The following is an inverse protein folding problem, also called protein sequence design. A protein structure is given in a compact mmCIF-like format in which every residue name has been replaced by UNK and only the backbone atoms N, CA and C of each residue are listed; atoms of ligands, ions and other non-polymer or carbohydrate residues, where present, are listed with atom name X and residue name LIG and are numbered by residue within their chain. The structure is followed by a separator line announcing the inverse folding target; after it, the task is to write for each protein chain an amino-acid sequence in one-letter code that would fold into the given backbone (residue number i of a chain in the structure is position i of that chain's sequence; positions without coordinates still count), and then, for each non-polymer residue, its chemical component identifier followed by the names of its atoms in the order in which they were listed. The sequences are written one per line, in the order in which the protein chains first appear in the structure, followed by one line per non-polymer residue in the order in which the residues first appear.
data_IF_849780819744
#
_entry.id   IF_849780819744
#
_cell.length_a   1.000
_cell.length_b   1.000
_cell.length_c   1.000
_cell.angle_alpha   90.00
_cell.angle_beta   90.00
_cell.angle_gamma   90.00
#
_symmetry.space_group_name_H-M   'P 1'
#
loop_
_entity.id
_entity.type
_entity.pdbx_description
1 polymer ?
#
# COMPACT_ATOMS: atom_id res chain seq x y z
N UNK A 1 13.40 -28.70 -35.73
CA UNK A 1 14.48 -27.54 -35.46
C UNK A 1 13.63 -26.50 -33.95
N UNK A 2 14.22 -26.66 -32.78
CA UNK A 2 13.82 -26.12 -31.62
C UNK A 2 14.40 -24.66 -31.66
N UNK A 3 12.94 -23.77 -31.96
CA UNK A 3 13.54 -22.08 -31.70
C UNK A 3 14.12 -22.35 -29.81
N UNK A 4 15.22 -21.72 -29.75
CA UNK A 4 15.60 -21.14 -28.67
C UNK A 4 15.52 -19.83 -28.30
N UNK A 5 14.34 -20.01 -28.02
CA UNK A 5 14.00 -18.55 -27.33
C UNK A 5 14.85 -18.14 -26.63
N UNK A 6 15.62 -16.80 -26.60
CA UNK A 6 16.67 -15.92 -26.14
C UNK A 6 15.66 -15.95 -24.49
N UNK A 7 16.23 -16.30 -23.61
CA UNK A 7 16.10 -15.63 -22.10
C UNK A 7 15.65 -14.19 -22.08
N UNK A 8 14.77 -13.64 -21.73
CA UNK A 8 14.78 -12.09 -21.75
C UNK A 8 15.54 -11.94 -20.46
N UNK A 9 16.34 -11.25 -20.90
CA UNK A 9 17.31 -10.32 -20.54
C UNK A 9 16.82 -9.37 -18.59
N UNK A 10 15.75 -9.60 -18.79
CA UNK A 10 15.04 -9.28 -17.37
C UNK A 10 13.90 -10.29 -16.73
N UNK A 11 13.71 -10.54 -15.74
CA UNK A 11 12.39 -11.33 -15.46
C UNK A 11 11.37 -10.46 -15.47
N UNK A 12 10.07 -10.98 -16.06
CA UNK A 12 8.81 -10.34 -15.96
C UNK A 12 8.45 -9.45 -14.96
N UNK A 13 8.57 -10.32 -13.73
CA UNK A 13 8.10 -9.86 -12.61
C UNK A 13 8.45 -8.75 -11.93
N UNK A 14 9.76 -8.50 -12.42
CA UNK A 14 9.90 -6.89 -11.98
C UNK A 14 10.04 -5.88 -13.00
N UNK A 15 9.03 -6.36 -14.07
CA UNK A 15 8.20 -5.85 -14.62
C UNK A 15 7.09 -5.23 -13.65
N UNK A 16 6.22 -6.06 -13.49
CA UNK A 16 5.01 -6.44 -12.85
C UNK A 16 5.30 -5.45 -11.10
N UNK A 17 6.41 -5.59 -10.70
CA UNK A 17 6.71 -4.51 -9.43
C UNK A 17 6.69 -3.73 -9.69
N UNK A 18 7.75 -2.82 -10.96
CA UNK A 18 7.75 -1.49 -11.18
C UNK A 18 6.37 -1.00 -11.41
N UNK A 19 5.80 -1.81 -12.44
CA UNK A 19 3.78 -1.52 -12.14
C UNK A 19 3.06 -1.27 -10.98
N UNK A 20 3.18 -2.16 -10.21
CA UNK A 20 2.41 -2.19 -8.80
C UNK A 20 3.70 -0.63 -7.87
N UNK A 21 4.94 -0.54 -7.83
CA UNK A 21 5.05 0.17 -7.21
C UNK A 21 4.83 1.67 -8.13
N UNK A 22 4.66 2.22 -9.23
CA UNK A 22 3.99 3.20 -10.29
C UNK A 22 2.45 3.28 -9.35
N UNK A 23 1.81 2.13 -9.51
CA UNK A 23 -0.17 2.10 -9.51
C UNK A 23 -0.02 2.51 -7.93
N UNK A 24 0.79 1.87 -6.98
CA UNK A 24 0.41 2.62 -5.14
C UNK A 24 1.24 3.82 -5.16
N UNK A 25 2.15 4.49 -5.78
CA UNK A 25 2.37 5.65 -5.85
C UNK A 25 1.33 6.57 -6.04
N UNK A 26 0.78 6.53 -7.25
CA UNK A 26 -0.27 7.15 -7.81
C UNK A 26 -1.96 7.30 -6.63
N UNK A 27 -2.40 5.67 -6.86
CA UNK A 27 -3.34 5.45 -6.09
C UNK A 27 -3.72 5.88 -4.58
N UNK A 28 -2.55 5.92 -3.67
CA UNK A 28 -2.61 6.38 -2.47
C UNK A 28 -2.37 7.79 -2.49
N UNK A 29 -1.31 8.37 -3.28
CA UNK A 29 -1.48 10.04 -2.84
C UNK A 29 -2.92 10.32 -3.72
N UNK A 30 -3.22 9.95 -4.55
CA UNK A 30 -4.82 10.40 -4.79
C UNK A 30 -5.62 10.14 -3.58
N UNK A 31 -5.67 8.87 -3.13
CA UNK A 31 -6.73 8.62 -1.39
C UNK A 31 -6.12 10.06 -0.73
N UNK A 32 -5.06 9.82 -0.20
CA UNK A 32 -4.82 11.49 0.54
C UNK A 32 -4.62 12.64 0.23
N UNK A 33 -4.45 13.02 -0.97
CA UNK A 33 -5.30 14.23 -1.37
C UNK A 33 -6.00 14.88 -0.99
N UNK A 34 -7.48 14.09 0.05
CA UNK A 34 -7.98 14.80 0.39
C UNK A 34 -7.74 15.76 1.72
N UNK A 35 -6.73 15.38 2.21
CA UNK A 35 -6.12 16.65 3.46
C UNK A 35 -5.92 17.74 2.87
N UNK A 36 -5.26 17.28 1.33
CA UNK A 36 -5.47 19.10 0.90
C UNK A 36 -6.25 20.19 0.26
N UNK A 37 -7.30 18.69 -0.09
CA UNK A 37 -8.24 19.61 -0.72
C UNK A 37 -9.25 19.98 0.21
N UNK A 38 -9.44 19.45 1.85
CA UNK A 38 -10.06 19.66 2.77
C UNK A 38 -10.27 20.93 3.45
N UNK A 39 -8.99 22.04 3.52
CA UNK A 39 -9.05 23.04 4.02
C UNK A 39 -9.71 23.93 2.89
N UNK A 40 -9.39 23.76 1.63
CA UNK A 40 -9.95 24.46 0.61
C UNK A 40 -11.83 24.34 0.36
N UNK A 41 -12.02 23.25 0.81
CA UNK A 41 -13.57 23.00 0.65
C UNK A 41 -14.03 23.52 1.94
N UNK A 42 -13.75 23.62 3.35
CA UNK A 42 -13.91 24.28 4.42
C UNK A 42 -14.13 25.63 4.16
N UNK A 43 -13.12 25.85 3.39
CA UNK A 43 -13.18 27.94 3.20
C UNK A 43 -14.36 27.99 2.47
N UNK A 44 -14.26 27.61 1.17
CA UNK A 44 -15.19 27.90 0.05
C UNK A 44 -16.99 27.52 0.66
N UNK A 45 -16.86 26.36 0.97
CA UNK A 45 -18.55 26.19 1.32
C UNK A 45 -18.96 26.31 2.65
N UNK A 46 -17.75 26.81 3.54
CA UNK A 46 -18.59 27.15 4.86
C UNK A 46 -18.90 25.88 5.47
N UNK A 47 -18.90 24.69 5.39
CA UNK A 47 -19.31 23.10 5.70
C UNK A 47 -18.28 23.21 6.82
N UNK A 48 -19.10 22.60 8.12
CA UNK A 48 -18.62 21.79 9.40
C UNK A 48 -17.94 20.91 8.77
N UNK A 49 -15.98 21.26 9.79
CA UNK A 49 -15.11 19.24 9.61
C UNK A 49 -15.91 18.80 9.58
N UNK A 50 -16.85 18.74 10.56
CA UNK A 50 -17.51 16.89 10.91
C UNK A 50 -17.85 16.71 9.51
N UNK A 51 -18.92 17.49 9.15
CA UNK A 51 -19.58 17.11 7.49
C UNK A 51 -18.53 16.92 6.63
N UNK A 52 -17.32 17.66 6.85
CA UNK A 52 -16.83 17.19 5.42
C UNK A 52 -15.69 16.26 5.03
N UNK A 53 -14.97 16.02 6.93
CA UNK A 53 -14.25 14.83 7.08
C UNK A 53 -15.51 13.45 7.23
N UNK A 54 -16.81 14.25 7.60
CA UNK A 54 -17.29 12.40 7.07
C UNK A 54 -17.78 11.83 6.04
N UNK A 55 -17.03 12.50 4.82
CA UNK A 55 -17.55 11.91 3.70
C UNK A 55 -16.28 11.51 3.36
N UNK A 56 -14.89 11.55 3.82
CA UNK A 56 -13.86 10.57 3.41
C UNK A 56 -13.99 8.94 4.68
N UNK A 57 -14.75 9.08 6.20
CA UNK A 57 -15.02 8.18 6.79
C UNK A 57 -16.23 7.43 6.31
N UNK A 58 -17.28 8.10 5.71
CA UNK A 58 -18.23 6.84 4.82
C UNK A 58 -17.62 6.27 4.00
N UNK A 59 -16.52 6.50 3.63
CA UNK A 59 -15.80 5.84 1.81
C UNK A 59 -14.90 4.71 2.72
N UNK A 60 -14.11 4.22 4.16
CA UNK A 60 -13.99 3.65 4.84
C UNK A 60 -14.62 2.74 5.40
N UNK A 61 -16.05 2.87 5.81
CA UNK A 61 -17.23 2.24 6.38
C UNK A 61 -17.86 1.78 5.40
N UNK A 62 -17.89 2.23 3.60
CA UNK A 62 -18.22 1.05 2.42
C UNK A 62 -17.25 0.42 2.39
N UNK A 63 -15.91 0.80 2.53
CA UNK A 63 -15.04 -0.77 2.54
C UNK A 63 -15.04 -1.65 2.81
N UNK A 64 -15.55 -1.53 4.17
CA UNK A 64 -15.59 -2.91 4.86
C UNK A 64 -16.66 -4.30 4.12
N UNK A 65 -17.55 -3.40 3.31
CA UNK A 65 -18.58 -4.41 2.27
C UNK A 65 -18.22 -4.53 1.35
N UNK A 66 -17.42 -3.53 0.68
CA UNK A 66 -17.01 -3.44 -0.76
C UNK A 66 -15.64 -4.79 -0.99
N UNK A 67 -14.66 -4.20 0.18
CA UNK A 67 -13.16 -5.12 0.34
C UNK A 67 -13.33 -6.32 0.03
N UNK A 68 -14.63 -7.52 0.05
CA UNK A 68 -14.62 -8.83 0.25
C UNK A 68 -14.75 -8.94 -1.24
N UNK A 69 -16.22 -8.35 -1.69
CA UNK A 69 -16.34 -8.30 -2.93
C UNK A 69 -15.32 -7.85 -3.98
N UNK A 70 -14.27 -7.14 -4.10
CA UNK A 70 -13.34 -6.35 -4.48
C UNK A 70 -12.60 -7.92 -4.53
N UNK A 71 -12.21 -8.79 -3.48
CA UNK A 71 -11.15 -9.70 -3.26
C UNK A 71 -11.77 -10.87 -4.44
N UNK A 72 -13.13 -11.14 -4.36
CA UNK A 72 -13.53 -12.42 -5.19
C UNK A 72 -13.73 -11.81 -6.82
N UNK A 73 -13.65 -10.50 -7.10
CA UNK A 73 -13.23 -10.29 -8.53
C UNK A 73 -12.28 -9.72 -8.95
N UNK A 74 -11.27 -10.14 -7.76
CA UNK A 74 -9.77 -10.21 -8.29
C UNK A 74 -9.04 -11.82 -8.46
N UNK A 75 -10.07 -12.55 -7.55
CA UNK A 75 -9.63 -14.01 -8.03
C UNK A 75 -10.36 -14.26 -9.14
N UNK A 76 -11.23 -13.78 -9.62
CA UNK A 76 -12.15 -14.26 -11.09
C UNK A 76 -11.30 -13.47 -12.46
N UNK A 77 -10.98 -12.04 -12.29
CA UNK A 77 -10.74 -11.17 -13.47
C UNK A 77 -9.44 -11.08 -13.30
N UNK A 78 -8.96 -11.20 -12.65
CA UNK A 78 -7.13 -10.58 -11.88
C UNK A 78 -7.02 -9.20 -11.94
N UNK A 79 -5.82 -8.70 -11.47
CA UNK A 79 -5.59 -7.16 -11.48
C UNK A 79 -5.41 -6.51 -12.91
N UNK A 80 -5.69 -7.30 -13.94
CA UNK A 80 -5.44 -6.47 -14.98
C UNK A 80 -6.94 -5.84 -15.53
N UNK A 81 -8.13 -6.43 -14.82
CA UNK A 81 -9.42 -5.50 -15.29
C UNK A 81 -9.75 -5.12 -13.63
N UNK A 82 -9.32 -5.45 -12.84
CA UNK A 82 -9.50 -4.58 -11.01
C UNK A 82 -8.57 -3.16 -10.93
N UNK A 83 -7.84 -3.59 -11.21
CA UNK A 83 -6.90 -2.30 -10.76
C UNK A 83 -7.53 -1.14 -11.55
N UNK A 84 -7.46 -1.39 -12.65
CA UNK A 84 -7.78 0.26 -14.45
C UNK A 84 -9.27 0.23 -13.82
N UNK A 85 -10.15 -0.47 -13.20
CA UNK A 85 -11.24 -0.77 -12.91
C UNK A 85 -11.37 0.48 -11.43
N UNK A 86 -10.68 0.26 -10.52
CA UNK A 86 -10.87 0.81 -9.20
C UNK A 86 -9.83 2.85 -9.77
N UNK A 87 -8.92 2.77 -10.52
CA UNK A 87 -8.30 4.05 -11.30
C UNK A 87 -9.31 4.37 -11.79
N UNK A 88 -10.64 3.83 -12.78
CA UNK A 88 -11.68 4.61 -13.53
C UNK A 88 -12.46 5.01 -12.33
N UNK A 89 -12.80 4.42 -11.53
CA UNK A 89 -13.74 4.93 -10.26
C UNK A 89 -13.20 6.18 -9.48
N UNK A 90 -11.71 6.12 -9.36
CA UNK A 90 -10.90 7.49 -8.89
C UNK A 90 -10.88 8.52 -9.36
N UNK A 91 -10.44 8.37 -11.01
CA UNK A 91 -10.65 9.67 -12.00
C UNK A 91 -12.39 10.32 -12.36
N UNK A 92 -13.04 9.03 -12.25
CA UNK A 92 -14.77 9.92 -11.80
C UNK A 92 -14.69 10.44 -10.79
N UNK A 93 -14.31 9.99 -9.67
CA UNK A 93 -14.84 10.95 -8.34
C UNK A 93 -14.02 12.13 -8.32
N UNK A 94 -12.72 12.07 -8.80
CA UNK A 94 -12.14 13.55 -8.69
C UNK A 94 -12.76 14.77 -9.94
N UNK A 95 -13.33 13.85 -11.36
CA UNK A 95 -14.62 14.78 -12.10
C UNK A 95 -15.65 15.48 -11.33
N UNK A 96 -16.67 14.22 -10.86
CA UNK A 96 -17.60 14.69 -10.01
C UNK A 96 -16.91 15.85 -8.66
N UNK A 97 -15.83 15.78 -7.72
CA UNK A 97 -15.56 16.31 -7.03
C UNK A 97 -15.32 18.02 -7.20
N UNK A 98 -14.80 18.19 -8.66
CA UNK A 98 -14.49 19.35 -9.35
C UNK A 98 -15.90 20.15 -9.25
N UNK A 99 -17.00 19.11 -9.45
CA UNK A 99 -18.21 20.00 -10.09
C UNK A 99 -19.15 19.86 -8.86
N UNK A 100 -18.77 19.43 -6.94
CA UNK A 100 -20.11 19.65 -6.42
C UNK A 100 -19.36 20.64 -5.63
N UNK A 101 -20.85 20.96 -5.34
CA UNK A 101 -21.22 22.66 -5.10
C UNK A 101 -22.32 22.02 -3.99
N UNK A 102 -22.66 21.21 -3.36
CA UNK A 102 -23.26 19.94 -2.07
C UNK A 102 -22.24 19.51 -1.45
N UNK A 103 -22.91 18.93 -0.48
CA UNK A 103 -22.35 17.48 0.78
C UNK A 103 -22.41 16.44 -0.20
N UNK A 104 -24.03 16.11 -0.62
CA UNK A 104 -23.76 14.76 -1.77
C UNK A 104 -22.70 14.54 -2.50
N UNK A 105 -22.89 15.42 -3.14
CA UNK A 105 -21.90 15.11 -4.49
C UNK A 105 -20.30 15.14 -3.77
N UNK A 106 -20.07 15.42 -2.68
CA UNK A 106 -18.92 15.37 -1.73
C UNK A 106 -19.03 13.77 -1.41
N UNK A 107 -19.63 13.31 -1.02
CA UNK A 107 -19.87 11.76 -0.16
C UNK A 107 -19.74 10.97 -1.47
N UNK A 108 -20.47 11.36 -2.31
CA UNK A 108 -20.48 10.42 -3.50
C UNK A 108 -19.24 10.04 -4.46
N UNK A 109 -18.82 11.41 -4.22
CA UNK A 109 -17.31 11.65 -5.48
C UNK A 109 -16.01 11.22 -4.19
N UNK A 110 -15.98 11.73 -3.06
CA UNK A 110 -14.97 11.12 -2.14
C UNK A 110 -15.23 9.98 -1.44
N UNK A 111 -16.49 9.55 -1.13
CA UNK A 111 -16.90 8.63 -0.13
C UNK A 111 -16.88 7.06 -0.38
N UNK A 112 -17.75 7.49 -2.00
CA UNK A 112 -17.71 5.96 -2.95
C UNK A 112 -17.16 5.63 -3.42
N UNK A 113 -16.65 6.76 -4.35
CA UNK A 113 -15.49 6.82 -5.47
C UNK A 113 -14.12 6.71 -5.27
N UNK A 114 -13.91 7.97 -5.13
CA UNK A 114 -12.14 8.01 -4.73
C UNK A 114 -11.83 7.12 -3.45
N UNK A 115 -12.08 6.92 -2.73
CA UNK A 115 -11.81 5.97 -1.50
C UNK A 115 -11.78 4.19 -1.75
N UNK A 116 -13.32 3.73 -2.28
CA UNK A 116 -13.29 2.74 -2.81
C UNK A 116 -12.36 2.03 -3.91
N UNK A 117 -12.43 2.96 -5.02
CA UNK A 117 -11.65 3.03 -5.96
C UNK A 117 -10.38 2.71 -5.79
N UNK A 118 -9.67 3.38 -4.88
CA UNK A 118 -8.29 3.38 -4.47
C UNK A 118 -8.29 1.97 -3.39
N UNK A 119 -9.24 1.32 -3.08
CA UNK A 119 -9.05 0.19 -2.45
C UNK A 119 -8.67 -0.67 -3.24
N UNK A 120 -9.50 -0.64 -4.71
CA UNK A 120 -8.90 -1.49 -5.33
C UNK A 120 -7.28 -1.04 -5.72
N UNK A 121 -6.97 -0.81 -5.66
CA UNK A 121 -5.64 -0.66 -5.69
C UNK A 121 -4.73 -0.45 -4.53
N UNK A 122 -4.86 -0.70 -3.67
CA UNK A 122 -4.20 -0.77 -2.18
C UNK A 122 -3.52 -1.88 -2.12
N UNK A 123 -2.42 -1.92 -0.81
CA UNK A 123 -2.13 -3.20 -0.28
C UNK A 123 -2.25 -4.56 -0.54
N UNK A 124 -3.62 -4.60 0.15
CA UNK A 124 -4.56 -5.94 0.16
C UNK A 124 -4.63 -6.23 -1.53
N UNK A 125 -4.87 -5.76 -2.34
CA UNK A 125 -4.91 -6.48 -3.70
C UNK A 125 -3.44 -6.33 -4.20
N UNK A 126 -2.23 -5.56 -3.98
CA UNK A 126 -1.41 -6.17 -4.56
C UNK A 126 -1.20 -7.17 -3.81
N UNK A 127 -1.16 -7.34 -2.46
CA UNK A 127 -0.51 -8.49 -1.92
C UNK A 127 -0.92 -9.93 -2.37
N UNK A 128 -1.97 -10.09 -3.10
CA UNK A 128 -2.87 -11.18 -3.47
C UNK A 128 -2.12 -11.67 -4.67
N UNK A 129 -1.45 -11.02 -5.47
CA UNK A 129 -0.92 -11.38 -6.95
C UNK A 129 0.90 -11.61 -6.90
N UNK A 130 1.41 -10.16 -6.44
CA UNK A 130 2.32 -10.10 -6.13
C UNK A 130 3.56 -11.39 -5.87
N UNK A 131 3.38 -11.40 -4.56
CA UNK A 131 4.15 -12.99 -3.94
C UNK A 131 3.94 -14.30 -5.12
N UNK A 132 2.90 -14.15 -6.41
CA UNK A 132 3.38 -14.98 -7.22
C UNK A 132 4.01 -15.24 -7.87
N UNK A 133 4.45 -14.31 -8.32
CA UNK A 133 5.64 -14.29 -9.26
C UNK A 133 7.43 -14.32 -8.64
N UNK A 134 7.13 -14.37 -7.23
CA UNK A 134 8.50 -14.71 -6.63
C UNK A 134 8.35 -15.56 -5.55
N UNK A 135 9.27 -17.04 -5.75
CA UNK A 135 9.28 -17.71 -4.83
C UNK A 135 10.91 -17.31 -3.29
N UNK A 136 11.75 -17.08 -4.01
CA UNK A 136 12.82 -16.60 -3.29
C UNK A 136 13.06 -14.91 -2.91
N UNK A 137 12.27 -13.77 -3.45
CA UNK A 137 12.88 -12.82 -3.03
C UNK A 137 11.26 -12.36 -3.20
N UNK A 138 10.30 -12.71 -2.01
CA UNK A 138 9.22 -12.01 -2.05
C UNK A 138 8.75 -11.01 -1.69
N UNK A 139 9.46 -10.81 0.23
CA UNK A 139 9.51 -9.68 0.55
C UNK A 139 10.45 -8.37 0.11
N UNK A 140 11.63 -8.42 -0.83
CA UNK A 140 12.04 -7.70 -1.54
C UNK A 140 10.88 -7.24 -2.34
N UNK A 141 10.59 -7.69 -3.31
CA UNK A 141 9.59 -7.66 -4.46
C UNK A 141 8.07 -6.92 -4.14
N UNK A 142 7.81 -7.00 -2.95
CA UNK A 142 6.41 -6.51 -1.97
C UNK A 142 6.98 -5.20 -1.60
N UNK A 143 8.05 -5.20 -0.67
CA UNK A 143 8.93 -3.83 -0.72
C UNK A 143 9.09 -2.99 -1.57
N UNK A 144 10.03 -3.29 -2.41
CA UNK A 144 10.17 -2.31 -3.74
C UNK A 144 8.72 -1.78 -4.08
N UNK A 145 7.66 -2.61 -4.63
CA UNK A 145 6.22 -2.10 -4.76
C UNK A 145 5.52 -1.74 -3.73
N UNK A 146 5.67 -1.43 -2.54
CA UNK A 146 4.96 -0.70 -1.80
C UNK A 146 5.67 0.66 -0.81
N UNK A 147 7.23 0.95 -0.98
CA UNK A 147 8.21 1.66 -1.24
C UNK A 147 7.41 2.72 -2.24
N UNK A 148 6.76 2.37 -3.45
CA UNK A 148 6.16 3.53 -4.28
C UNK A 148 5.24 5.00 -3.59
N UNK A 149 4.68 4.06 -2.49
CA UNK A 149 3.81 4.87 -1.75
C UNK A 149 4.24 5.87 -0.87
N UNK A 150 5.46 5.71 -0.62
CA UNK A 150 6.62 6.93 0.59
C UNK A 150 7.19 7.87 -0.75
N UNK A 151 7.35 6.93 -1.96
CA UNK A 151 7.46 7.93 -3.18
C UNK A 151 6.73 8.94 -3.70
N UNK A 152 5.48 8.84 -3.81
CA UNK A 152 4.45 9.39 -4.08
C UNK A 152 4.30 10.29 -2.76
N UNK A 153 4.41 9.90 -1.87
CA UNK A 153 4.02 11.16 -0.85
C UNK A 153 4.81 12.44 -1.09
N UNK A 154 6.16 12.00 -1.56
CA UNK A 154 7.27 12.94 -1.99
C UNK A 154 7.22 13.62 -2.87
N UNK A 155 6.64 13.51 -4.05
CA UNK A 155 6.62 13.51 -5.19
C UNK A 155 5.64 14.33 -5.64
N UNK A 156 4.25 13.56 -5.67
CA UNK A 156 2.55 14.02 -5.90
C UNK A 156 2.55 14.75 -4.85
N UNK A 157 2.09 14.56 -3.49
CA UNK A 157 1.79 15.48 -2.95
C UNK A 157 2.00 17.04 -2.78
N UNK A 158 3.36 17.04 -2.79
CA UNK A 158 3.61 18.57 -3.31
C UNK A 158 3.73 19.32 -4.56
N UNK A 159 3.91 18.44 -5.43
CA UNK A 159 3.45 18.91 -6.64
C UNK A 159 1.77 19.39 -6.71
N UNK A 160 0.97 18.45 -6.20
CA UNK A 160 -0.32 18.42 -6.02
C UNK A 160 -0.73 20.20 -5.22
N UNK A 161 -0.16 20.17 -4.26
CA UNK A 161 -0.16 21.24 -3.53
C UNK A 161 -0.07 22.62 -4.10
N UNK A 162 1.24 22.26 -5.14
CA UNK A 162 1.64 23.76 -5.82
C UNK A 162 0.77 23.84 -6.59
N UNK A 163 -0.41 23.01 -7.50
CA UNK A 163 -1.72 23.00 -8.75
C UNK A 163 -2.88 23.78 -7.49
N UNK A 164 -3.07 23.67 -6.39
CA UNK A 164 -4.00 23.85 -5.42
C UNK A 164 -3.39 25.73 -5.98
N UNK A 165 -2.05 25.95 -4.99
CA UNK A 165 -2.01 27.10 -4.96
C UNK A 165 -1.88 28.13 -6.43
N UNK A 166 -1.55 27.79 -7.49
CA UNK A 166 -0.90 28.30 -8.67
C UNK A 166 -2.68 28.49 -9.29
N UNK A 167 -3.66 27.11 -9.42
CA UNK A 167 -4.65 27.43 -10.15
C UNK A 167 -5.92 26.90 -9.59
N UNK A 168 -5.93 26.81 -8.46
CA UNK A 168 -7.20 26.11 -7.49
C UNK A 168 -7.36 24.30 -7.09
N UNK A 169 -8.06 24.37 -6.27
CA UNK A 169 -8.43 23.20 -5.67
C UNK A 169 -9.40 22.03 -7.30
N UNK A 170 -9.53 23.08 -7.71
CA UNK A 170 -10.82 22.28 -9.06
C UNK A 170 -9.91 21.99 -10.23
N UNK A 171 -9.03 22.53 -10.54
CA UNK A 171 -7.98 22.60 -11.62
C UNK A 171 -6.88 21.25 -11.08
N UNK A 172 -6.82 21.28 -9.77
CA UNK A 172 -6.00 19.77 -9.09
C UNK A 172 -6.73 18.60 -9.22
N UNK A 173 -8.28 18.95 -9.26
CA UNK A 173 -8.79 17.66 -9.27
C UNK A 173 -8.64 16.87 -10.77
N UNK A 174 -8.75 17.92 -11.34
CA UNK A 174 -8.39 17.35 -13.05
C UNK A 174 -7.13 16.72 -13.19
N UNK A 175 -5.88 17.46 -12.46
CA UNK A 175 -4.64 17.16 -12.74
C UNK A 175 -4.53 15.57 -12.39
N UNK A 176 -4.95 15.13 -11.22
CA UNK A 176 -5.05 14.43 -10.81
C UNK A 176 -6.11 13.43 -10.93
N UNK A 177 -6.91 13.29 -11.65
CA UNK A 177 -7.43 12.89 -12.45
C UNK A 177 -6.93 12.13 -14.12
N UNK A 178 -5.93 12.89 -14.49
CA UNK A 178 -5.19 12.65 -15.51
C UNK A 178 -4.69 11.77 -15.52
N UNK A 179 -3.77 12.40 -14.32
CA UNK A 179 -2.91 11.33 -13.44
C UNK A 179 -2.89 9.90 -13.15
N UNK A 180 -4.31 9.81 -12.85
CA UNK A 180 -4.77 8.49 -12.23
C UNK A 180 -4.87 8.05 -13.99
N UNK A 181 -5.32 8.30 -14.27
CA UNK A 181 -6.45 7.92 -15.57
C UNK A 181 -5.47 7.58 -16.85
N UNK A 182 -4.00 8.14 -17.10
CA UNK A 182 -3.16 7.89 -18.00
C UNK A 182 -2.18 7.08 -17.13
N UNK A 183 -1.78 7.43 -15.59
CA UNK A 183 -0.63 6.53 -15.26
C UNK A 183 -0.90 5.39 -14.80
N UNK A 184 -2.11 5.23 -14.51
CA UNK A 184 -2.70 4.06 -14.05
C UNK A 184 -3.23 2.73 -15.14
N UNK A 185 -3.78 3.43 -15.72
CA UNK A 185 -4.98 2.32 -16.59
C UNK A 185 -4.09 1.83 -17.83
N UNK A 186 -3.42 2.62 -19.07
CA UNK A 186 -2.87 1.81 -19.94
C UNK A 186 -1.86 0.48 -18.76
N UNK A 187 -1.33 1.43 -18.37
CA UNK A 187 0.01 0.60 -17.66
C UNK A 187 -0.81 -1.08 -17.22
N UNK A 188 -1.76 -0.76 -16.13
CA UNK A 188 -2.52 -2.32 -15.99
C UNK A 188 -2.66 -2.65 -17.17
N UNK A 189 -3.64 -2.25 -18.20
CA UNK A 189 -4.29 -3.21 -19.05
C UNK A 189 -3.40 -3.92 -19.90
N UNK A 190 -2.35 -3.07 -20.07
CA UNK A 190 -1.50 -4.03 -21.07
C UNK A 190 -0.12 -4.80 -20.37
N UNK A 191 0.25 -4.03 -19.62
CA UNK A 191 1.65 -4.94 -18.94
C UNK A 191 1.34 -5.67 -17.71
N UNK A 192 -0.17 -5.31 -16.67
CA UNK A 192 0.10 -5.98 -15.40
C UNK A 192 -0.63 -7.65 -15.99
N UNK A 193 0.13 -8.34 -14.93
CA UNK A 193 -0.67 -9.35 -15.21
C UNK A 193 -0.54 -10.50 -13.34
N UNK A 194 -1.57 -11.53 -13.42
CA UNK A 194 -1.93 -12.31 -12.36
C UNK A 194 -0.79 -12.69 -11.77
N UNK A 195 -0.26 -13.84 -12.58
CA UNK A 195 0.60 -14.77 -12.40
C UNK A 195 1.40 -14.97 -13.34
N UNK A 196 3.11 -15.57 -13.37
CA UNK A 196 3.86 -15.89 -14.10
C UNK A 196 3.86 -16.70 -15.77
N UNK A 197 2.21 -17.78 -14.81
CA UNK A 197 1.78 -18.89 -16.06
C UNK A 197 0.95 -18.10 -17.16
N UNK A 198 0.69 -16.68 -16.96
CA UNK A 198 -0.12 -16.28 -17.95
C UNK A 198 0.68 -15.16 -18.84
N UNK A 199 2.62 -15.42 -18.63
CA UNK A 199 3.54 -15.20 -19.53
C UNK A 199 4.01 -16.55 -20.02
N UNK A 200 3.94 -17.67 -19.66
CA UNK A 200 4.72 -18.99 -19.81
C UNK A 200 5.68 -19.13 -19.05
N UNK A 201 5.68 -18.71 -17.80
CA UNK A 201 6.94 -18.34 -16.82
C UNK A 201 6.22 -19.43 -15.46
N UNK A 202 7.74 -20.00 -14.66
CA UNK A 202 7.29 -20.05 -13.47
C UNK A 202 7.54 -18.85 -12.89
N UNK A 203 7.86 -19.03 -11.13
CA UNK A 203 8.01 -18.01 -10.15
C UNK A 203 9.58 -18.20 -10.25
N UNK A 204 10.53 -16.89 -10.33
CA UNK A 204 11.78 -16.58 -10.25
C UNK A 204 12.32 -16.97 -11.80
N UNK A 205 11.25 -16.95 -12.45
CA UNK A 205 11.61 -16.91 -14.02
C UNK A 205 12.20 -18.16 -14.70
N UNK A 206 12.15 -19.60 -14.01
CA UNK A 206 12.20 -21.00 -13.98
C UNK A 206 11.55 -21.17 -15.33
N UNK A 207 11.60 -21.92 -16.46
CA UNK A 207 11.06 -22.59 -17.31
C UNK A 207 10.37 -23.56 -16.57
N UNK A 208 8.52 -23.34 -17.12
CA UNK A 208 7.79 -24.44 -16.41
C UNK A 208 8.09 -26.11 -16.72
N UNK A 209 8.70 -25.99 -17.70
CA UNK A 209 9.75 -27.79 -17.78
C UNK A 209 10.73 -27.93 -17.07
N UNK A 210 10.90 -27.43 -16.50
CA UNK A 210 12.09 -27.12 -15.41
C UNK A 210 11.42 -27.74 -14.15
N UNK A 211 10.36 -27.42 -13.80
CA UNK A 211 9.58 -27.04 -12.45
C UNK A 211 9.17 -28.76 -12.44
N UNK A 212 8.89 -29.52 -13.48
CA UNK A 212 8.15 -30.78 -13.45
C UNK A 212 9.37 -32.12 -13.27
N UNK A 213 10.49 -31.39 -13.84
CA UNK A 213 11.55 -32.08 -13.54
C UNK A 213 12.46 -31.77 -11.74
N UNK A 214 12.44 -30.17 -11.83
CA UNK A 214 13.11 -30.42 -10.62
C UNK A 214 12.02 -31.18 -9.31
N UNK A 215 10.73 -31.19 -9.49
CA UNK A 215 9.74 -31.55 -8.58
C UNK A 215 9.77 -33.09 -8.37
N UNK A 216 10.03 -33.78 -9.43
CA UNK A 216 10.67 -34.93 -9.51
C UNK A 216 11.79 -35.67 -9.02
N UNK A 217 13.07 -34.90 -9.02
CA UNK A 217 13.94 -34.72 -8.64
C UNK A 217 13.46 -34.66 -6.86
N UNK A 218 12.71 -33.59 -6.73
CA UNK A 218 12.81 -32.78 -5.43
C UNK A 218 12.29 -34.09 -4.23
N UNK A 219 11.15 -34.73 -4.95
CA UNK A 219 10.47 -36.07 -4.35
C UNK A 219 11.33 -36.85 -4.07
N UNK A 220 12.80 -37.55 -5.16
CA UNK A 220 13.55 -38.33 -4.63
C UNK A 220 14.28 -37.84 -3.58
N UNK A 221 14.61 -36.89 -3.17
CA UNK A 221 15.94 -35.97 -2.60
C UNK A 221 14.75 -34.88 -1.95
N UNK A 222 14.02 -35.81 -0.26
CA UNK A 222 13.45 -35.27 0.61
C UNK A 222 14.80 -34.67 1.22
N UNK A 223 14.39 -33.26 1.71
CA UNK A 223 14.87 -32.60 2.90
C UNK A 223 15.60 -31.06 2.06
N UNK A 224 15.33 -30.34 1.33
CA UNK A 224 15.59 -28.91 1.56
C UNK A 224 14.77 -27.83 1.13
N UNK A 225 13.41 -28.17 1.11
CA UNK A 225 12.36 -26.96 0.87
C UNK A 225 11.47 -27.17 2.15
N UNK A 226 11.83 -28.23 3.09
CA UNK A 226 11.02 -28.30 4.56
C UNK A 226 11.82 -27.36 5.28
N UNK A 227 12.01 -26.27 5.22
CA UNK A 227 12.56 -25.27 6.51
C UNK A 227 11.67 -24.24 6.66
N UNK A 228 11.02 -23.44 5.47
CA UNK A 228 9.83 -22.87 5.59
C UNK A 228 8.09 -23.45 5.94
N UNK A 229 8.54 -24.17 5.70
CA UNK A 229 6.83 -25.39 6.37
C UNK A 229 6.64 -25.49 7.49
N UNK A 230 6.58 -24.57 8.63
CA UNK A 230 6.24 -25.43 9.96
C UNK A 230 5.20 -27.07 9.98
N UNK A 231 4.39 -26.22 9.95
CA UNK A 231 2.65 -27.03 9.32
C UNK A 231 2.76 -27.68 8.46
N UNK A 232 2.67 -28.70 7.67
CA UNK A 232 2.17 -29.11 5.96
C UNK A 232 1.07 -29.80 5.62
N UNK A 233 0.79 -30.15 6.89
CA UNK A 233 -0.73 -30.64 7.07
C UNK A 233 -2.19 -29.27 6.99
N UNK A 234 -1.32 -28.37 7.80
CA UNK A 234 -2.19 -26.92 7.90
C UNK A 234 -2.40 -26.29 6.41
N UNK A 235 -0.96 -26.69 5.49
CA UNK A 235 -0.85 -25.93 4.29
C UNK A 235 -1.71 -26.39 3.40
N UNK A 236 -1.94 -27.63 3.49
CA UNK A 236 -2.40 -28.60 2.26
C UNK A 236 -4.18 -28.96 2.63
N UNK A 237 -4.71 -28.14 3.51
CA UNK A 237 -6.14 -27.63 3.86
C UNK A 237 -6.74 -27.06 2.77
N UNK A 238 -7.93 -27.68 2.62
CA UNK A 238 -8.70 -26.67 2.09
C UNK A 238 -9.51 -25.24 2.88
N UNK A 239 -8.43 -24.33 3.14
CA UNK A 239 -9.04 -22.90 3.67
C UNK A 239 -10.62 -22.25 2.85
N UNK A 240 -11.65 -22.32 3.95
CA UNK A 240 -12.37 -21.37 3.61
C UNK A 240 -12.99 -20.12 4.88
N UNK A 241 -13.33 -19.13 4.87
CA UNK A 241 -13.54 -18.13 5.54
C UNK A 241 -14.01 -18.98 6.91
N UNK A 242 -15.21 -19.65 6.62
CA UNK A 242 -15.72 -20.25 8.00
C UNK A 242 -14.85 -20.93 8.81
N UNK A 243 -13.89 -21.75 7.96
CA UNK A 243 -12.60 -22.80 8.63
C UNK A 243 -11.65 -21.62 8.85
N UNK A 244 -11.50 -20.59 8.72
CA UNK A 244 -10.51 -19.35 8.58
C UNK A 244 -11.03 -18.64 10.53
N UNK A 245 -12.05 -18.43 10.26
CA UNK A 245 -12.75 -17.95 11.37
C UNK A 245 -13.23 -18.23 12.77
N UNK A 246 -12.89 -20.34 12.66
CA UNK A 246 -13.49 -21.03 13.94
C UNK A 246 -11.87 -21.36 13.97
N UNK A 247 -10.67 -20.55 13.74
CA UNK A 247 -9.25 -20.89 14.69
C UNK A 247 -8.80 -19.48 15.37
N UNK A 248 -8.19 -20.23 16.31
CA UNK A 248 -7.77 -18.71 17.33
C UNK A 248 -5.92 -18.50 16.41
N UNK A 249 -5.94 -19.00 15.52
CA UNK A 249 -4.49 -18.24 15.08
C UNK A 249 -5.13 -17.23 14.17
N UNK A 250 -6.34 -17.29 13.36
CA UNK A 250 -7.03 -16.46 12.57
C UNK A 250 -6.94 -15.05 13.35
N UNK A 251 -7.88 -15.31 14.83
CA UNK A 251 -7.94 -14.03 15.44
C UNK A 251 -6.72 -13.94 16.00
N UNK A 252 -5.79 -14.07 16.27
CA UNK A 252 -4.20 -13.73 17.07
C UNK A 252 -3.49 -13.04 15.98
N UNK A 253 -3.60 -13.38 14.83
CA UNK A 253 -3.50 -12.05 13.40
C UNK A 253 -4.36 -10.97 13.20
N UNK A 254 -5.57 -11.16 13.40
CA UNK A 254 -6.19 -9.81 13.37
C UNK A 254 -6.26 -8.90 14.69
N UNK A 255 -6.01 -9.48 15.55
CA UNK A 255 -5.99 -8.35 17.01
C UNK A 255 -4.58 -8.01 16.77
N UNK A 256 -3.21 -8.71 16.03
CA UNK A 256 -1.85 -7.94 16.31
C UNK A 256 -2.10 -7.03 15.39
N UNK A 257 -2.75 -7.19 14.11
CA UNK A 257 -2.86 -6.17 12.82
C UNK A 257 -3.38 -4.91 12.73
N UNK A 258 -4.57 -5.38 14.05
CA UNK A 258 -5.51 -4.62 14.62
C UNK A 258 -4.70 -3.40 15.13
N UNK A 259 -3.99 -3.72 16.12
CA UNK A 259 -2.94 -3.34 17.16
C UNK A 259 -2.15 -2.39 16.55
N UNK A 260 -1.65 -2.67 15.17
CA UNK A 260 -0.52 -2.09 14.66
C UNK A 260 -1.26 -1.41 13.66
N UNK A 261 -1.91 -1.40 13.28
CA UNK A 261 -2.82 -0.46 12.48
C UNK A 261 -3.16 0.68 13.18
N UNK A 262 -3.83 0.34 14.41
CA UNK A 262 -4.27 1.64 15.48
C UNK A 262 -3.21 2.57 15.90
N UNK A 263 -2.21 1.69 16.48
CA UNK A 263 -1.03 2.61 16.48
C UNK A 263 -0.37 3.80 15.60
N UNK A 264 0.05 2.85 14.06
CA UNK A 264 0.22 3.87 13.21
C UNK A 264 -0.66 4.97 12.84
N UNK A 265 -1.73 4.44 12.78
CA UNK A 265 -2.71 5.64 12.66
C UNK A 265 -2.81 7.18 13.70
N UNK A 266 -3.00 6.20 14.65
CA UNK A 266 -3.02 7.39 16.10
C UNK A 266 -2.06 7.96 15.78
N UNK A 267 -1.19 7.55 15.68
CA UNK A 267 0.45 8.23 15.95
C UNK A 267 0.53 9.13 14.66
N UNK A 268 0.43 8.86 13.41
CA UNK A 268 0.12 9.97 11.90
C UNK A 268 -0.73 11.16 12.47
N UNK A 269 -1.89 10.42 12.85
CA UNK A 269 -3.06 11.89 13.33
C UNK A 269 -2.93 12.93 13.77
N UNK A 270 -1.83 12.76 14.99
CA UNK A 270 -1.68 13.14 16.19
C UNK A 270 -0.04 14.15 15.89
N UNK A 271 0.50 13.35 15.47
CA UNK A 271 2.00 13.71 15.56
C UNK A 271 2.39 14.95 15.47
N UNK A 272 1.94 15.88 14.48
CA UNK A 272 2.39 16.91 13.84
C UNK A 272 2.32 18.05 15.15
N UNK A 273 0.33 18.36 15.52
CA UNK A 273 0.07 18.82 16.58
C UNK A 273 0.78 18.28 17.93
N UNK A 274 1.61 17.32 18.22
CA UNK A 274 1.69 16.78 19.26
C UNK A 274 3.42 17.67 19.23
N UNK A 275 4.25 17.73 18.18
CA UNK A 275 5.36 18.81 18.20
C UNK A 275 4.85 19.76 18.15
N UNK A 276 4.18 20.41 17.78
CA UNK A 276 3.87 21.87 17.73
C UNK A 276 3.67 22.13 19.33
N UNK A 277 3.02 21.36 20.11
CA UNK A 277 2.76 21.50 21.50
C UNK A 277 3.78 21.55 21.87
N UNK A 278 4.88 20.28 21.77
CA UNK A 278 5.93 20.76 22.57
C UNK A 278 7.27 21.49 21.94
N UNK A 279 6.64 22.84 21.15
CA UNK A 279 7.57 23.88 21.15
C UNK A 279 8.16 24.16 19.65
N UNK A 280 7.93 22.95 18.75
CA UNK A 280 8.80 23.08 17.99
C UNK A 280 7.57 23.87 16.22
N UNK A 281 8.30 24.83 15.60
CA UNK A 281 7.34 25.04 14.73
C UNK A 281 6.85 24.34 13.76
N UNK A 282 5.54 24.84 13.21
CA UNK A 282 4.64 24.20 12.43
C UNK A 282 5.14 23.75 10.79
N UNK A 283 6.25 24.17 10.58
CA UNK A 283 7.21 24.37 9.13
C UNK A 283 7.81 22.69 9.66
N UNK A 284 8.59 22.69 10.73
CA UNK A 284 9.87 21.66 10.82
C UNK A 284 8.95 20.19 12.02
N UNK A 285 7.63 20.82 12.55
CA UNK A 285 6.86 19.17 12.51
C UNK A 285 5.92 18.80 11.21
N UNK A 286 6.20 19.46 10.10
CA UNK A 286 5.54 19.01 8.91
C UNK A 286 7.20 18.45 8.20
N UNK A 287 7.90 18.90 8.70
CA UNK A 287 9.31 18.09 7.57
C UNK A 287 9.65 16.73 8.32
N UNK A 288 9.04 16.89 9.59
CA UNK A 288 9.39 15.55 10.80
C UNK A 288 8.53 14.57 10.31
N UNK A 289 7.24 14.77 9.70
CA UNK A 289 6.16 13.95 9.34
C UNK A 289 6.74 13.15 7.48
N UNK A 290 7.74 14.24 6.92
CA UNK A 290 7.97 14.25 5.56
C UNK A 290 8.88 13.27 5.66
N UNK A 291 9.90 13.23 6.89
CA UNK A 291 11.16 12.42 7.27
C UNK A 291 10.46 10.41 7.46
N UNK A 292 9.08 10.50 8.06
CA UNK A 292 9.22 9.18 7.87
C UNK A 292 8.36 8.73 7.01
N UNK A 293 7.84 9.03 5.92
CA UNK A 293 7.50 8.58 4.68
C UNK A 293 8.97 8.18 3.61
N UNK A 294 10.16 9.64 4.09
CA UNK A 294 11.51 8.90 3.29
C UNK A 294 11.90 7.80 3.62
N UNK A 295 12.16 7.67 5.18
CA UNK A 295 12.61 6.85 5.98
C UNK A 295 11.73 5.52 5.07
N UNK A 296 10.65 4.98 5.56
CA UNK A 296 9.51 4.15 5.20
C UNK A 296 10.28 3.81 3.64
N UNK A 297 10.41 4.22 2.60
CA UNK A 297 11.00 3.71 1.75
C UNK A 297 12.21 2.57 1.82
N UNK A 298 13.00 2.75 2.78
CA UNK A 298 13.89 2.22 3.05
C UNK A 298 13.65 0.87 3.95
N UNK A 299 12.82 1.16 4.79
CA UNK A 299 12.47 0.17 6.11
C UNK A 299 11.25 -0.75 4.92
N UNK A 300 10.51 -0.25 4.39
CA UNK A 300 9.67 -1.12 3.58
C UNK A 300 10.55 -1.97 2.50
N UNK A 301 11.71 -1.48 2.12
CA UNK A 301 12.64 -2.90 1.06
C UNK A 301 13.78 -3.33 1.99
N UNK A 302 14.02 -2.90 3.05
CA UNK A 302 15.02 -3.22 4.11
C UNK A 302 14.36 -4.34 4.76
N UNK A 303 13.28 -4.10 5.51
CA UNK A 303 12.50 -4.99 5.92
C UNK A 303 11.54 -6.39 4.87
N UNK A 304 11.52 -5.96 4.14
CA UNK A 304 11.20 -6.67 3.62
C UNK A 304 11.90 -7.57 2.70
N UNK A 305 13.36 -7.65 2.51
CA UNK A 305 14.78 -8.20 1.94
C UNK A 305 15.19 -9.12 3.55
N UNK A 306 14.95 -8.40 4.59
CA UNK A 306 15.51 -8.88 5.49
C UNK A 306 14.78 -10.59 5.99
N UNK A 307 13.18 -10.08 5.78
CA UNK A 307 12.25 -10.94 5.74
C UNK A 307 12.38 -12.48 4.83
N UNK A 308 12.80 -12.53 3.68
CA UNK A 308 13.55 -13.40 2.88
C UNK A 308 14.57 -14.02 3.29
N UNK A 309 15.46 -13.81 4.50
CA UNK A 309 16.47 -13.91 4.75
C UNK A 309 16.43 -14.74 6.59
N UNK A 310 15.86 -13.74 6.71
CA UNK A 310 15.47 -14.52 8.62
C UNK A 310 14.27 -14.71 9.09
N UNK A 311 13.50 -15.09 8.13
CA UNK A 311 12.18 -15.73 8.00
C UNK A 311 11.13 -14.37 8.56
N UNK A 312 9.54 -14.62 7.99
CA UNK A 312 8.64 -13.54 7.94
C UNK A 312 8.18 -13.02 9.80
N UNK A 313 8.71 -13.98 10.28
CA UNK A 313 8.10 -14.09 12.05
C UNK A 313 9.42 -12.70 12.69
N UNK A 314 10.62 -13.29 12.30
CA UNK A 314 11.71 -12.23 12.89
C UNK A 314 11.19 -10.85 12.16
N UNK A 315 11.31 -10.76 11.29
CA UNK A 315 10.85 -9.25 10.49
C UNK A 315 9.90 -8.11 11.15
N UNK A 316 8.92 -9.25 11.10
CA UNK A 316 7.87 -8.89 11.43
C UNK A 316 7.92 -8.51 13.50
N UNK A 317 8.53 -9.07 13.97
CA UNK A 317 9.13 -8.76 15.40
C UNK A 317 9.64 -7.61 15.73
N UNK A 318 10.63 -7.72 14.89
CA UNK A 318 11.83 -6.49 14.81
C UNK A 318 10.55 -5.41 14.20
N UNK A 319 10.60 -5.47 13.39
CA UNK A 319 9.23 -4.23 12.76
C UNK A 319 8.61 -3.50 14.10
N UNK A 320 7.55 -4.42 14.93
CA UNK A 320 6.78 -3.81 16.16
C UNK A 320 7.57 -3.44 16.76
N UNK A 321 9.08 -4.02 17.45
CA UNK A 321 10.04 -3.53 18.47
C UNK A 321 10.23 -2.22 18.18
N UNK A 322 10.58 -2.26 16.92
CA UNK A 322 11.02 -1.01 16.61
C UNK A 322 10.34 0.43 16.42
N UNK A 323 9.00 -0.04 16.31
CA UNK A 323 7.93 0.87 15.48
C UNK A 323 7.36 1.54 17.72
N UNK A 324 7.64 0.10 18.37
CA UNK A 324 7.45 0.61 19.68
C UNK A 324 8.44 1.12 19.91
N UNK A 325 9.77 1.04 20.18
CA UNK A 325 10.81 1.98 20.63
C UNK A 325 10.37 3.18 20.15
N UNK A 326 10.52 3.52 18.97
CA UNK A 326 10.08 4.79 18.12
C UNK A 326 8.85 5.36 18.86
N UNK A 327 7.66 4.89 19.00
CA UNK A 327 6.45 5.36 20.08
C UNK A 327 7.35 5.74 21.45
N UNK A 328 7.91 5.45 21.97
CA UNK A 328 8.67 5.67 23.42
C UNK A 328 9.91 7.01 23.03
N UNK A 329 10.72 7.06 22.27
CA UNK A 329 10.83 7.98 21.77
C UNK A 329 10.35 9.09 21.73
N UNK A 330 8.99 9.24 21.16
CA UNK A 330 7.96 10.15 21.03
C UNK A 330 7.39 10.65 22.59
N UNK A 331 7.52 9.48 23.32
CA UNK A 331 7.19 9.97 24.94
C UNK A 331 8.14 10.61 25.58
N UNK A 332 9.44 10.48 25.10
CA UNK A 332 10.62 11.07 25.64
C UNK A 332 10.53 12.52 25.27
N UNK A 333 10.54 12.64 24.01
CA UNK A 333 10.13 14.19 23.16
C UNK A 333 9.42 14.91 24.27
N UNK A 334 8.20 14.77 24.49
CA UNK A 334 7.62 15.42 25.55
C UNK A 334 8.29 16.17 26.57
N UNK A 335 8.96 15.07 27.43
CA UNK A 335 9.88 15.54 28.74
C UNK A 335 11.13 16.33 28.29
N UNK A 336 11.99 16.25 27.29
CA UNK A 336 13.15 16.79 27.05
C UNK A 336 12.89 17.09 25.28
N UNK A 337 12.31 17.79 24.77
CA UNK A 337 12.31 18.23 23.22
C UNK A 337 13.59 18.72 22.83
N UNK A 338 14.22 17.96 21.79
CA UNK A 338 15.21 18.23 21.17
C UNK A 338 15.05 17.45 19.71
N UNK A 339 15.72 18.76 18.52
CA UNK A 339 15.84 17.87 17.53
C UNK A 339 16.21 16.75 16.73
N UNK A 340 17.20 16.41 17.79
CA UNK A 340 17.95 15.35 17.33
C UNK A 340 16.87 14.11 17.64
N UNK A 341 16.55 13.95 18.97
CA UNK A 341 15.50 12.81 19.28
C UNK A 341 14.18 13.08 18.28
N UNK A 342 14.01 13.88 18.17
CA UNK A 342 13.01 14.17 16.65
C UNK A 342 13.44 13.17 15.69
N UNK A 343 14.25 13.61 15.21
CA UNK A 343 14.49 12.80 13.52
C UNK A 343 14.86 11.53 14.11
N UNK A 344 15.75 10.86 15.26
CA UNK A 344 15.86 9.50 15.57
C UNK A 344 14.58 9.42 15.88
N UNK A 345 13.50 9.51 16.45
CA UNK A 345 12.00 8.79 16.54
C UNK A 345 11.50 8.94 15.20
N UNK A 346 11.50 9.68 14.17
CA UNK A 346 10.83 9.71 12.93
C UNK A 346 11.49 8.93 12.20
N UNK A 347 12.79 7.99 12.22
CA UNK A 347 13.39 7.82 11.15
C UNK A 347 13.32 6.38 11.57
N UNK A 348 13.47 6.19 13.25
CA UNK A 348 12.57 4.78 13.52
C UNK A 348 11.64 4.42 13.20
N UNK A 349 10.55 5.17 13.16
CA UNK A 349 9.34 5.21 12.92
C UNK A 349 8.76 4.99 11.12
N UNK A 350 9.76 5.54 10.60
CA UNK A 350 9.24 5.38 8.64
C UNK A 350 10.44 3.59 8.68
N UNK A 351 11.71 3.42 9.29
CA UNK A 351 12.15 2.37 9.15
C UNK A 351 11.71 1.02 9.45
N UNK A 352 10.23 1.22 10.74
CA UNK A 352 10.07 0.18 11.49
C UNK A 352 8.53 0.04 11.22
N UNK A 353 7.77 0.96 10.90
CA UNK A 353 6.35 1.31 10.91
C UNK A 353 5.43 0.73 9.91
#
# INVERSE_FOLDING_TARGET
MARTRRRPRIFYGWVVVAIAFVTMSIAISARTSFSLLYPEMLTEFGWSSALTAGAYSLGFVASITLLPVVGGLMDRFGPRLIVPLGAVLVAAGFILLRTATDPVGLYVAMGLLIVNGSMAMSYIVHSMFLPKWFERNRGLAVGIAFSGVGVGALIIMPTFQWVIDTRGWRDACIAMAILVAVGIIPLNLFFQRGAPEDVGLAPDGRDLRSRDVGNARQRNKGNATSSVIVDRAWTEREWTVARALATGRFWAICVAMFGALFVWYALQAHQTKFLIDAGFSPTFAATALGLVAFFGIFGQIGIGALSDRLGREFAWTLSLSGFAAASLLMIQIAQTPTTTLVYTAMAAQGLFG
#
